data_IF_759610643075
#
_entry.id   IF_759610643075
#
_cell.length_a   1.000
_cell.length_b   1.000
_cell.length_c   1.000
_cell.angle_alpha   90.00
_cell.angle_beta   90.00
_cell.angle_gamma   90.00
#
_symmetry.space_group_name_H-M   'P 1'
#
loop_
_entity.id
_entity.type
_entity.pdbx_description
1 polymer ?
#
# COMPACT_ATOMS: atom_id res chain seq x y z
N UNK A 1 32.58 -22.44 -46.17
CA UNK A 1 32.85 -21.35 -45.46
C UNK A 1 31.37 -20.94 -44.52
N UNK A 2 31.43 -21.80 -43.02
CA UNK A 2 30.35 -21.68 -42.63
C UNK A 2 30.40 -20.11 -41.39
N UNK A 3 29.13 -19.48 -41.90
CA UNK A 3 29.08 -18.29 -41.30
C UNK A 3 28.59 -18.63 -39.35
N UNK A 4 29.05 -18.06 -38.79
CA UNK A 4 29.18 -18.39 -37.48
C UNK A 4 28.51 -16.96 -36.86
N UNK A 5 26.68 -17.35 -36.56
CA UNK A 5 25.54 -15.79 -36.34
C UNK A 5 26.21 -16.15 -34.15
N UNK A 6 25.92 -14.90 -34.69
CA UNK A 6 26.46 -14.51 -32.74
C UNK A 6 24.91 -14.20 -32.48
N UNK A 7 24.79 -14.63 -31.86
CA UNK A 7 23.09 -14.18 -31.20
C UNK A 7 23.59 -13.65 -29.68
N UNK A 8 23.52 -12.01 -29.68
CA UNK A 8 23.70 -11.35 -28.58
C UNK A 8 22.45 -11.40 -28.03
N UNK A 9 22.41 -12.18 -26.92
CA UNK A 9 21.05 -11.76 -25.48
C UNK A 9 21.69 -10.54 -24.66
N UNK A 10 20.73 -9.31 -24.94
CA UNK A 10 20.69 -8.10 -24.19
C UNK A 10 19.98 -8.50 -23.13
N UNK A 11 20.66 -8.88 -22.43
CA UNK A 11 19.49 -9.27 -20.95
C UNK A 11 19.48 -7.84 -20.38
N UNK A 12 18.15 -7.24 -20.44
CA UNK A 12 17.26 -6.07 -20.18
C UNK A 12 17.24 -6.00 -18.32
N UNK A 13 18.60 -5.78 -17.54
CA UNK A 13 18.45 -5.34 -15.98
C UNK A 13 17.56 -4.18 -15.95
N UNK A 14 15.99 -4.94 -15.79
CA UNK A 14 15.07 -3.87 -14.77
C UNK A 14 15.57 -3.47 -13.52
N UNK A 15 16.15 -2.11 -13.44
CA UNK A 15 15.93 -1.60 -12.59
C UNK A 15 15.14 -1.61 -11.72
N UNK A 16 14.77 -2.36 -10.83
CA UNK A 16 14.17 -2.22 -10.00
C UNK A 16 14.36 -1.36 -8.79
N UNK A 17 13.45 0.34 -8.79
CA UNK A 17 14.17 1.25 -7.93
C UNK A 17 13.43 0.78 -6.89
N UNK A 18 14.20 0.18 -5.90
CA UNK A 18 13.84 -0.12 -4.53
C UNK A 18 13.93 0.93 -3.74
N UNK A 19 13.18 1.59 -3.08
CA UNK A 19 13.41 3.01 -2.25
C UNK A 19 14.97 2.40 -1.74
N UNK A 20 15.60 3.32 -1.20
CA UNK A 20 16.87 3.00 -0.69
C UNK A 20 16.74 3.02 0.79
N UNK A 21 16.88 2.19 1.49
CA UNK A 21 17.27 2.28 3.31
C UNK A 21 16.86 3.78 4.00
N UNK A 22 18.08 4.47 3.53
CA UNK A 22 18.50 5.86 4.39
C UNK A 22 18.26 6.94 3.82
N UNK A 23 17.09 6.45 3.30
CA UNK A 23 16.87 8.38 2.84
C UNK A 23 16.36 9.41 4.02
N UNK A 24 17.13 10.76 4.28
CA UNK A 24 16.80 11.57 5.08
C UNK A 24 15.20 12.15 5.13
N UNK A 25 14.95 11.66 6.59
CA UNK A 25 13.76 11.94 7.58
C UNK A 25 12.54 10.96 7.04
N UNK A 26 12.90 9.88 6.49
CA UNK A 26 12.25 8.92 6.70
C UNK A 26 11.92 7.80 8.07
N UNK A 27 11.84 7.31 8.45
CA UNK A 27 11.94 6.42 8.92
C UNK A 27 11.16 4.98 9.01
N UNK A 28 11.56 3.72 9.03
CA UNK A 28 10.70 2.64 8.97
C UNK A 28 9.39 2.44 10.22
N UNK A 29 8.46 2.21 9.92
CA UNK A 29 7.36 2.33 10.07
C UNK A 29 6.76 -0.10 10.19
N UNK A 30 8.33 -0.59 9.88
CA UNK A 30 8.31 -2.13 10.01
C UNK A 30 9.64 -2.25 10.03
N UNK A 31 9.46 -3.29 11.37
CA UNK A 31 11.32 -3.44 11.50
C UNK A 31 11.83 -4.85 10.79
N UNK A 32 10.63 -5.24 10.15
CA UNK A 32 11.19 -6.73 9.31
C UNK A 32 11.03 -7.72 10.32
N UNK A 33 10.82 -7.80 11.49
CA UNK A 33 11.41 -8.93 12.69
C UNK A 33 9.84 -9.56 13.29
N UNK A 34 9.57 -8.73 13.83
CA UNK A 34 7.66 -8.73 14.47
C UNK A 34 7.14 -7.39 14.44
N UNK A 35 5.41 -7.24 15.00
CA UNK A 35 4.82 -6.42 14.65
C UNK A 35 4.98 -5.68 15.76
N UNK A 36 5.91 -5.08 16.37
CA UNK A 36 6.18 -4.04 17.33
C UNK A 36 5.97 -2.70 16.58
N UNK A 37 5.36 -2.26 17.36
CA UNK A 37 4.38 -0.53 16.88
C UNK A 37 2.96 -1.08 16.05
N UNK A 38 2.62 -2.31 16.16
CA UNK A 38 1.32 -2.53 15.93
C UNK A 38 0.65 -3.23 16.49
N UNK A 39 -0.85 -3.38 16.73
CA UNK A 39 -1.92 -4.10 16.77
C UNK A 39 -2.63 -4.56 15.94
N UNK A 40 -3.42 -5.97 16.16
CA UNK A 40 -4.80 -6.27 15.79
C UNK A 40 -5.84 -5.23 16.16
N UNK A 41 -6.75 -4.76 15.29
CA UNK A 41 -7.51 -4.05 15.10
C UNK A 41 -9.05 -4.99 16.15
N UNK A 42 -8.99 -6.28 15.92
CA UNK A 42 -9.98 -7.10 16.50
C UNK A 42 -9.16 -7.46 17.75
N UNK A 43 -9.70 -7.84 18.93
CA UNK A 43 -9.39 -7.93 20.23
C UNK A 43 -9.43 -9.51 20.32
N UNK A 44 -10.46 -10.14 19.31
CA UNK A 44 -10.52 -11.76 19.60
C UNK A 44 -9.28 -12.83 19.64
N UNK A 45 -7.93 -12.29 19.50
CA UNK A 45 -6.70 -12.81 19.62
C UNK A 45 -6.87 -13.68 18.02
N UNK A 46 -7.17 -13.13 16.83
CA UNK A 46 -7.13 -14.06 15.79
C UNK A 46 -5.90 -13.09 15.49
N UNK A 47 -4.88 -13.99 14.68
CA UNK A 47 -4.20 -13.41 13.76
C UNK A 47 -3.65 -14.37 12.52
N UNK A 48 -4.04 -13.54 11.48
CA UNK A 48 -3.42 -13.58 10.22
C UNK A 48 -2.33 -13.52 9.55
N UNK A 49 -1.67 -12.89 10.13
CA UNK A 49 -0.41 -11.71 9.91
C UNK A 49 1.01 -12.73 10.17
N UNK A 50 1.88 -12.82 9.04
CA UNK A 50 3.28 -13.92 9.64
C UNK A 50 4.76 -12.54 9.25
N UNK A 51 6.03 -13.18 9.51
CA UNK A 51 7.04 -12.32 9.15
C UNK A 51 7.85 -13.45 8.60
N UNK A 52 8.32 -13.01 6.92
CA UNK A 52 9.28 -13.87 6.72
C UNK A 52 10.07 -13.14 5.77
N UNK A 53 11.88 -13.20 5.90
CA UNK A 53 12.51 -12.41 5.40
C UNK A 53 12.20 -10.80 5.19
N UNK A 54 11.91 -10.46 6.13
CA UNK A 54 11.56 -8.83 6.54
C UNK A 54 10.58 -8.49 5.98
N UNK A 55 9.23 -9.53 5.31
CA UNK A 55 8.16 -9.17 4.60
C UNK A 55 6.98 -9.48 5.39
N UNK A 56 6.26 -8.81 5.59
CA UNK A 56 5.02 -8.69 6.46
C UNK A 56 4.03 -9.19 5.94
N UNK A 57 3.45 -10.45 6.05
CA UNK A 57 2.62 -11.25 5.25
C UNK A 57 1.25 -11.29 5.93
N UNK A 58 0.14 -11.17 5.39
CA UNK A 58 -1.22 -11.57 5.57
C UNK A 58 -1.93 -12.53 4.66
N UNK A 59 -1.86 -13.67 5.09
CA UNK A 59 -2.66 -14.90 4.39
C UNK A 59 -3.95 -15.53 4.65
N UNK A 60 -4.87 -15.15 3.90
CA UNK A 60 -6.30 -15.49 3.87
C UNK A 60 -6.80 -16.68 3.00
N UNK A 61 -7.30 -17.76 3.36
CA UNK A 61 -7.94 -18.61 3.10
C UNK A 61 -9.22 -18.52 2.09
N UNK A 62 -9.62 -18.93 1.33
CA UNK A 62 -10.66 -18.97 0.54
C UNK A 62 -11.94 -19.37 1.67
N UNK A 63 -12.81 -18.63 1.96
CA UNK A 63 -14.11 -18.65 2.85
C UNK A 63 -13.48 -17.90 4.67
N UNK A 64 -12.02 -17.58 4.76
CA UNK A 64 -11.83 -17.23 5.84
C UNK A 64 -11.99 -15.63 5.97
N UNK A 65 -11.70 -14.97 7.02
CA UNK A 65 -11.42 -13.58 7.34
C UNK A 65 -10.66 -13.20 7.84
N UNK A 66 -9.26 -12.69 7.76
CA UNK A 66 -8.05 -12.32 8.44
C UNK A 66 -8.04 -10.47 9.12
N UNK A 67 -7.38 -10.17 9.40
CA UNK A 67 -7.10 -8.81 11.27
C UNK A 67 -7.16 -8.47 10.28
N UNK A 68 -7.00 -7.40 10.17
CA UNK A 68 -6.27 -6.18 10.17
C UNK A 68 -5.60 -5.36 10.99
N UNK A 69 -4.19 -4.85 11.12
CA UNK A 69 -3.40 -3.90 11.66
C UNK A 69 -3.74 -3.02 11.56
N UNK A 70 -3.43 -2.10 12.81
CA UNK A 70 -3.44 -0.24 12.86
C UNK A 70 -1.91 -0.09 14.05
N UNK A 71 -1.34 0.81 13.72
CA UNK A 71 -0.34 1.37 14.25
C UNK A 71 -0.45 2.01 15.21
N UNK A 72 0.02 1.67 16.74
CA UNK A 72 0.22 2.13 17.64
C UNK A 72 0.15 4.22 17.84
N UNK A 73 1.25 4.07 17.11
CA UNK A 73 1.10 5.85 17.04
C UNK A 73 0.11 6.20 15.67
N UNK A 74 -0.52 7.59 15.76
CA UNK A 74 -0.97 8.63 15.35
C UNK A 74 -0.36 9.84 14.85
N UNK A 75 -0.78 9.85 13.57
CA UNK A 75 0.03 10.74 12.51
C UNK A 75 -0.81 11.82 12.05
N UNK A 76 -0.57 13.16 11.66
CA UNK A 76 -1.28 13.51 11.11
C UNK A 76 -1.14 14.11 9.41
N UNK A 77 0.38 14.96 9.32
CA UNK A 77 0.70 15.40 8.26
C UNK A 77 2.20 14.28 7.70
N UNK A 78 2.12 13.32 6.68
CA UNK A 78 3.01 12.61 6.12
C UNK A 78 3.03 12.49 4.80
N UNK A 79 4.37 11.71 4.70
CA UNK A 79 4.76 11.30 3.39
C UNK A 79 5.16 9.94 3.81
N UNK A 80 4.13 8.68 3.21
CA UNK A 80 4.52 7.34 3.22
C UNK A 80 4.60 6.22 1.87
N UNK A 81 5.81 5.54 2.14
CA UNK A 81 6.38 4.75 1.04
C UNK A 81 6.36 3.24 1.67
N UNK A 82 5.77 2.44 0.49
CA UNK A 82 5.87 1.66 0.85
C UNK A 82 5.56 0.40 -0.27
N UNK A 83 5.75 -0.78 -0.63
CA UNK A 83 6.03 -1.74 -1.53
C UNK A 83 4.73 -2.95 -0.88
N UNK A 84 3.93 -3.42 -1.91
CA UNK A 84 2.87 -4.51 -1.71
C UNK A 84 2.66 -5.75 -2.90
N UNK A 85 2.26 -6.70 -2.76
CA UNK A 85 2.04 -7.90 -3.76
C UNK A 85 0.56 -8.16 -3.65
N UNK A 86 0.05 -8.22 -4.20
CA UNK A 86 -0.77 -9.28 -4.06
C UNK A 86 -1.40 -10.03 -5.12
N UNK A 87 -2.32 -11.36 -4.66
CA UNK A 87 -2.37 -12.25 -5.56
C UNK A 87 -3.59 -11.80 -6.87
N UNK A 88 -3.76 -12.39 -8.00
CA UNK A 88 -5.05 -12.25 -8.57
C UNK A 88 -6.30 -11.94 -7.80
N UNK A 89 -7.12 -11.15 -8.47
CA UNK A 89 -8.81 -10.78 -7.41
C UNK A 89 -8.71 -11.03 -5.95
N UNK A 90 -7.13 -10.98 -5.18
CA UNK A 90 -7.20 -10.56 -3.98
C UNK A 90 -7.52 -8.92 -3.80
N UNK A 91 -7.96 -8.52 -2.68
CA UNK A 91 -8.39 -7.31 -1.82
C UNK A 91 -7.80 -6.84 -0.49
N UNK A 92 -7.36 -5.55 -0.38
CA UNK A 92 -6.53 -5.07 1.13
C UNK A 92 -6.83 -3.62 0.25
N UNK A 93 -6.36 -3.30 1.68
CA UNK A 93 -6.32 -1.30 1.51
C UNK A 93 -5.10 -1.02 2.49
N UNK A 94 -4.63 0.31 2.24
CA UNK A 94 -4.09 1.19 2.91
C UNK A 94 -3.89 2.19 3.03
N UNK A 95 -4.63 2.58 4.63
CA UNK A 95 -5.57 3.54 5.05
C UNK A 95 -4.46 4.64 5.44
N UNK A 96 -4.84 5.95 5.36
CA UNK A 96 -3.95 7.12 5.72
C UNK A 96 -4.57 7.45 7.13
N UNK A 97 -4.31 7.95 8.20
CA UNK A 97 -5.21 8.06 9.10
C UNK A 97 -5.72 7.18 9.94
N UNK A 98 -6.19 5.40 8.87
CA UNK A 98 -7.04 4.65 9.34
C UNK A 98 -8.68 5.17 8.71
N UNK A 99 -8.46 6.09 7.71
CA UNK A 99 -9.81 6.90 7.45
C UNK A 99 -9.89 6.83 5.79
N UNK A 100 -8.75 7.28 5.02
CA UNK A 100 -8.70 7.10 4.04
C UNK A 100 -8.24 6.06 3.34
N UNK A 101 -9.43 5.42 2.75
CA UNK A 101 -8.22 4.00 2.37
C UNK A 101 -7.89 3.99 0.51
N UNK A 102 -6.38 3.94 0.37
CA UNK A 102 -5.55 3.64 -0.71
C UNK A 102 -6.23 2.34 -1.02
N UNK A 103 -6.43 2.23 -1.99
CA UNK A 103 -7.22 0.70 -2.51
C UNK A 103 -6.20 -0.57 -3.30
N UNK A 104 -6.30 -1.59 -2.73
CA UNK A 104 -5.75 -2.47 -2.96
C UNK A 104 -6.01 -4.14 -3.80
N UNK A 105 -5.73 -3.82 -5.09
CA UNK A 105 -6.69 -4.70 -6.05
C UNK A 105 -5.26 -5.54 -6.73
N UNK A 106 -5.91 -7.33 -6.74
CA UNK A 106 -5.36 -7.80 -7.95
C UNK A 106 -6.24 -7.68 -9.00
N UNK A 107 -6.20 -6.26 -9.70
CA UNK A 107 -6.97 -6.03 -10.84
C UNK A 107 -6.36 -6.38 -12.23
N UNK A 108 -4.87 -6.36 -12.31
CA UNK A 108 -4.18 -6.07 -13.28
C UNK A 108 -4.98 -5.90 -14.50
N UNK A 109 -5.35 -7.68 -14.62
CA UNK A 109 -6.23 -8.49 -16.04
C UNK A 109 -7.14 -6.94 -16.64
N UNK A 110 -7.41 -6.44 -15.59
CA UNK A 110 -8.55 -5.34 -16.21
C UNK A 110 -8.04 -4.54 -17.42
N UNK A 111 -6.88 -3.97 -17.25
CA UNK A 111 -5.97 -3.14 -17.84
C UNK A 111 -6.62 -1.84 -17.89
N UNK A 112 -7.55 -0.85 -17.00
CA UNK A 112 -8.02 -0.01 -17.03
C UNK A 112 -8.16 0.44 -15.55
N UNK A 113 -8.41 2.04 -15.21
CA UNK A 113 -8.98 2.01 -13.67
C UNK A 113 -10.47 1.80 -13.98
N UNK A 114 -11.14 1.42 -12.44
CA UNK A 114 -12.01 1.44 -12.03
C UNK A 114 -12.75 2.52 -11.25
N UNK A 115 -13.92 2.78 -11.54
CA UNK A 115 -14.49 4.01 -10.54
C UNK A 115 -14.77 3.73 -9.37
N UNK A 116 -14.59 4.21 -8.39
CA UNK A 116 -14.37 4.03 -7.12
C UNK A 116 -13.56 3.45 -6.45
N UNK A 117 -13.45 1.74 -7.03
CA UNK A 117 -12.74 0.96 -6.52
C UNK A 117 -11.82 -0.04 -6.91
N UNK A 118 -10.69 0.75 -7.96
CA UNK A 118 -9.82 -0.06 -8.50
C UNK A 118 -8.56 -0.19 -7.61
N UNK A 119 -7.31 -0.79 -7.90
CA UNK A 119 -6.28 -0.57 -7.54
C UNK A 119 -5.78 0.82 -7.68
N UNK A 120 -5.70 1.34 -6.45
CA UNK A 120 -4.88 2.70 -6.46
C UNK A 120 -5.85 3.54 -6.05
N UNK A 121 -6.83 3.35 -6.25
CA UNK A 121 -7.95 4.55 -5.76
C UNK A 121 -8.43 4.85 -4.37
N UNK A 122 -8.91 6.17 -4.13
CA UNK A 122 -9.14 6.69 -3.25
C UNK A 122 -10.35 6.15 -3.02
N UNK A 123 -10.77 4.93 -1.93
CA UNK A 123 -11.99 4.16 -2.07
C UNK A 123 -13.33 5.03 -1.96
N UNK A 124 -14.09 4.71 -2.88
CA UNK A 124 -15.43 4.77 -2.76
C UNK A 124 -15.85 6.81 -3.36
N UNK A 125 -14.00 7.00 -3.26
CA UNK A 125 -14.16 8.71 -3.69
C UNK A 125 -13.74 9.12 -5.22
N UNK A 126 -12.40 8.81 -5.29
CA UNK A 126 -11.92 9.33 -6.62
C UNK A 126 -10.91 7.89 -7.10
N UNK A 127 -11.37 7.50 -8.29
CA UNK A 127 -10.53 6.91 -9.25
C UNK A 127 -9.18 6.98 -9.40
N UNK A 128 -8.16 6.26 -9.99
CA UNK A 128 -7.17 6.95 -10.20
C UNK A 128 -7.57 6.98 -11.53
N UNK A 129 -6.34 8.02 -11.96
CA UNK A 129 -6.40 9.18 -13.21
C UNK A 129 -5.53 8.11 -13.90
N UNK A 130 -4.73 6.93 -13.70
CA UNK A 130 -4.52 6.88 -14.92
C UNK A 130 -4.33 4.98 -14.10
N UNK A 131 -4.15 4.02 -15.01
CA UNK A 131 -3.88 2.68 -14.95
C UNK A 131 -2.52 2.48 -14.96
N UNK A 132 -2.04 2.30 -13.28
CA UNK A 132 -0.95 2.24 -13.13
C UNK A 132 0.11 0.83 -12.10
N UNK A 133 -1.34 -0.20 -12.15
CA UNK A 133 -1.15 -1.39 -11.76
C UNK A 133 -0.26 -2.53 -12.49
N UNK A 134 0.54 -3.20 -11.61
CA UNK A 134 1.57 -4.24 -12.46
C UNK A 134 0.57 -5.65 -12.32
N UNK A 135 1.16 -6.69 -12.87
CA UNK A 135 0.92 -8.31 -12.73
C UNK A 135 0.71 -8.59 -11.00
N UNK A 136 0.10 -9.41 -11.01
CA UNK A 136 -0.24 -9.85 -9.53
C UNK A 136 1.22 -10.72 -9.37
N UNK A 137 1.79 -11.17 -8.42
CA UNK A 137 2.78 -11.69 -7.93
C UNK A 137 3.65 -10.74 -8.39
N UNK A 138 3.72 -9.21 -8.95
CA UNK A 138 4.51 -8.47 -8.96
C UNK A 138 4.91 -7.17 -7.64
N UNK A 139 5.78 -7.10 -7.51
CA UNK A 139 5.97 -6.09 -6.21
C UNK A 139 5.47 -4.31 -6.93
N UNK A 140 4.40 -3.91 -6.45
CA UNK A 140 3.80 -2.58 -6.55
C UNK A 140 4.56 -1.73 -5.58
N UNK A 141 5.22 -0.24 -6.00
CA UNK A 141 5.80 0.78 -5.48
C UNK A 141 4.36 2.03 -5.42
N UNK A 142 4.27 2.14 -3.86
CA UNK A 142 3.75 3.80 -3.95
C UNK A 142 4.44 4.30 -2.73
N UNK A 143 3.83 5.80 -3.06
CA UNK A 143 4.11 6.94 -2.49
C UNK A 143 3.26 7.97 -2.22
N UNK A 144 2.56 8.04 -1.03
CA UNK A 144 1.90 8.24 -0.55
C UNK A 144 1.50 9.82 0.23
N UNK A 145 1.13 11.02 0.34
CA UNK A 145 1.15 12.28 1.18
C UNK A 145 -0.32 12.62 0.87
N UNK A 146 0.02 12.90 2.43
CA UNK A 146 -1.28 13.46 3.42
C UNK A 146 -1.41 15.00 3.73
N UNK A 147 -1.61 15.78 3.61
CA UNK A 147 -1.42 16.87 3.92
C UNK A 147 -2.47 17.91 4.04
N UNK A 148 -3.37 18.31 5.70
CA UNK A 148 -4.82 18.59 5.79
C UNK A 148 -5.23 17.49 4.84
N UNK A 149 -6.57 17.64 4.23
CA UNK A 149 -7.35 16.63 3.74
C UNK A 149 -7.16 16.08 2.31
N UNK A 150 -6.02 16.90 1.77
CA UNK A 150 -5.65 16.64 0.48
C UNK A 150 -4.69 15.50 0.17
N UNK A 151 -5.13 14.45 -0.12
CA UNK A 151 -3.90 13.35 -0.89
C UNK A 151 -3.49 13.43 -2.26
N UNK A 152 -1.90 13.22 -2.25
CA UNK A 152 -1.72 13.17 -3.83
C UNK A 152 -0.79 11.21 -3.84
N UNK A 153 -0.97 10.83 -4.65
CA UNK A 153 -0.24 9.44 -4.32
C UNK A 153 0.36 8.90 -6.06
N UNK A 154 1.27 8.53 -5.98
CA UNK A 154 2.12 7.75 -6.67
C UNK A 154 2.22 6.38 -6.94
N UNK A 155 1.65 5.39 -8.05
CA UNK A 155 1.73 4.35 -7.94
C UNK A 155 2.84 3.87 -8.89
N UNK A 156 3.43 2.91 -8.50
CA UNK A 156 4.90 2.62 -9.63
C UNK A 156 5.26 3.79 -10.61
N UNK A 157 5.63 5.07 -10.19
CA UNK A 157 5.77 5.79 -10.95
C UNK A 157 5.36 7.06 -11.32
N UNK A 158 4.09 6.36 -11.63
CA UNK A 158 3.11 7.18 -12.14
C UNK A 158 1.76 8.26 -11.01
N UNK A 159 2.05 9.15 -10.98
CA UNK A 159 0.93 10.41 -10.02
C UNK A 159 -0.20 9.67 -10.88
N UNK A 160 -1.19 8.80 -9.66
CA UNK A 160 -2.56 8.85 -9.75
C UNK A 160 -3.69 10.12 -9.38
N UNK A 161 -3.43 10.42 -8.44
CA UNK A 161 -3.63 11.43 -7.50
C UNK A 161 -3.07 12.62 -7.05
N UNK A 162 -3.52 13.81 -7.09
CA UNK A 162 -3.08 15.32 -7.18
C UNK A 162 -3.43 16.36 -6.38
N UNK A 163 -3.46 15.90 -4.98
CA UNK A 163 -3.93 16.86 -4.00
C UNK A 163 -5.47 16.48 -3.88
N UNK A 164 -6.08 15.53 -4.02
CA UNK A 164 -7.27 15.36 -4.14
C UNK A 164 -8.20 15.65 -2.67
N UNK A 165 -8.98 16.29 -2.66
CA UNK A 165 -9.34 16.71 -1.09
C UNK A 165 -10.27 15.64 -0.87
N UNK A 166 -10.08 15.11 0.39
CA UNK A 166 -11.04 14.10 1.16
C UNK A 166 -11.69 14.45 2.15
N UNK A 167 -12.76 15.28 2.62
CA UNK A 167 -13.56 15.55 3.31
C UNK A 167 -14.19 14.58 4.70
N UNK A 168 -14.45 13.54 3.57
CA UNK A 168 -14.93 12.46 4.62
C UNK A 168 -14.00 10.90 4.78
N UNK A 169 -14.48 10.04 5.73
CA UNK A 169 -13.86 9.11 5.58
C UNK A 169 -14.38 8.08 4.72
N UNK A 170 -13.71 6.62 3.91
CA UNK A 170 -14.01 6.24 2.50
C UNK A 170 -14.56 4.82 2.60
N UNK A 171 -14.54 4.58 3.63
CA UNK A 171 -15.31 3.37 4.21
C UNK A 171 -14.96 2.38 5.08
N UNK A 172 -15.08 1.71 5.96
CA UNK A 172 -14.21 0.70 6.87
C UNK A 172 -13.68 0.96 7.76
N UNK A 173 -13.14 2.51 8.04
CA UNK A 173 -12.25 3.28 8.96
C UNK A 173 -12.36 2.87 10.31
N UNK A 174 -11.61 3.64 11.18
CA UNK A 174 -11.55 3.33 12.72
C UNK A 174 -12.54 4.07 13.21
N UNK A 175 -13.07 5.15 12.70
CA UNK A 175 -13.47 6.39 13.43
C UNK A 175 -14.22 7.24 12.16
N UNK A 176 -14.73 8.41 12.79
CA UNK A 176 -15.40 9.39 11.63
C UNK A 176 -14.42 11.04 12.00
N UNK A 177 -13.14 10.57 12.60
CA UNK A 177 -12.75 12.17 12.77
C UNK A 177 -11.50 12.24 12.13
N UNK A 178 -11.95 12.25 10.77
CA UNK A 178 -11.33 13.09 9.79
C UNK A 178 -9.94 14.10 9.85
N UNK A 179 -10.34 14.99 10.45
CA UNK A 179 -9.84 16.06 10.94
C UNK A 179 -8.66 15.25 12.51
N UNK A 180 -8.49 14.65 12.56
CA UNK A 180 -7.68 14.55 13.88
C UNK A 180 -6.60 13.25 13.39
N UNK A 181 -5.37 13.40 14.40
CA UNK A 181 -4.34 12.25 13.68
C UNK A 181 -4.44 11.07 13.79
N UNK A 182 -4.46 9.97 13.26
CA UNK A 182 -5.11 8.99 12.91
C UNK A 182 -3.94 8.11 12.76
N UNK A 183 -3.88 6.15 13.19
CA UNK A 183 -3.07 5.70 12.61
C UNK A 183 -2.82 5.17 11.13
N UNK A 184 -1.68 4.49 10.22
CA UNK A 184 -1.60 3.85 9.71
C UNK A 184 -2.67 2.36 10.23
N UNK A 185 -3.50 2.20 9.03
CA UNK A 185 -4.34 1.06 9.32
C UNK A 185 -4.06 0.35 7.86
N UNK A 186 -3.39 -1.34 8.06
CA UNK A 186 -3.75 -2.37 7.06
C UNK A 186 -4.42 -3.54 6.89
N UNK A 187 -5.45 -3.29 5.73
CA UNK A 187 -6.93 -4.21 5.77
C UNK A 187 -6.03 -5.52 5.30
N UNK A 188 -6.51 -6.50 6.32
CA UNK A 188 -5.75 -7.71 6.51
C UNK A 188 -7.24 -8.83 6.14
N UNK A 189 -8.48 -8.15 6.58
CA UNK A 189 -9.74 -9.34 6.75
C UNK A 189 -10.82 -10.02 4.92
N UNK A 190 -10.10 -9.09 4.12
CA UNK A 190 -10.72 -9.27 2.78
C UNK A 190 -9.79 -10.50 2.01
N UNK A 191 -8.17 -10.21 1.59
CA UNK A 191 -7.66 -11.14 0.95
C UNK A 191 -6.20 -10.86 1.69
N UNK A 192 -5.30 -12.10 0.66
CA UNK A 192 -3.77 -12.39 0.88
C UNK A 192 -3.33 -11.18 0.23
N UNK A 193 -2.29 -10.53 1.11
CA UNK A 193 -1.50 -9.10 0.73
C UNK A 193 -0.43 -9.26 1.25
N UNK A 194 0.92 -9.21 0.99
CA UNK A 194 2.37 -8.39 1.18
C UNK A 194 3.01 -7.33 1.14
N UNK A 195 3.60 -7.06 2.52
CA UNK A 195 3.95 -5.59 2.45
C UNK A 195 5.40 -5.84 2.80
N UNK A 196 6.05 -4.72 1.92
CA UNK A 196 7.47 -4.60 2.87
C UNK A 196 8.20 -2.88 2.70
N UNK A 197 9.19 -2.76 2.81
CA UNK A 197 9.86 -1.35 2.82
C UNK A 197 8.93 -0.24 3.13
N UNK A 198 7.71 -0.35 4.33
CA UNK A 198 7.14 0.16 5.18
C UNK A 198 7.58 1.57 5.57
N UNK A 199 7.81 2.53 5.29
CA UNK A 199 8.45 3.88 5.81
C UNK A 199 7.57 5.04 5.66
N UNK A 200 7.72 6.50 6.49
CA UNK A 200 7.25 7.54 6.90
C UNK A 200 8.15 8.99 7.26
N UNK A 201 7.87 9.97 6.49
CA UNK A 201 8.42 10.87 6.78
C UNK A 201 7.37 11.76 7.14
N UNK A 202 7.19 12.19 8.79
CA UNK A 202 6.30 12.89 9.30
C UNK A 202 6.63 14.40 8.62
N UNK A 203 5.28 15.45 8.33
CA UNK A 203 5.28 16.66 7.87
C UNK A 203 5.18 17.30 8.41
N UNK A 204 5.38 18.99 9.02
CA UNK A 204 4.91 19.87 9.68
C UNK A 204 3.38 20.36 9.96
N UNK A 205 2.94 20.32 11.07
CA UNK A 205 1.43 21.13 10.84
C UNK A 205 1.43 22.28 10.17
N UNK A 206 0.63 22.61 9.54
CA UNK A 206 0.26 24.09 9.58
C UNK A 206 -0.30 24.78 10.10
#
# INVERSE_FOLDING_TARGET
MKKLLLLTTVLGFALSTAFAADEPGFVSLFNGKDTDGWKSRRADGHNSWSIEGGILKNTVNKGEHGTDLVTNKKFWNFTVRYEYQVPDNSNSGFYLRGRHELQILGDYKSGKPSKGGGNGAIYNHTAPSDFASKPAGEWQTVEATIIGNKITVTLNGKKIHDGVVCDKATGSEIDGKVNEPGPIFLQGDHGTVWFRNLRMKELPKD
#
